data_IF_769717531669
#
_entry.id   IF_769717531669
#
_cell.length_a   1.000
_cell.length_b   1.000
_cell.length_c   1.000
_cell.angle_alpha   90.00
_cell.angle_beta   90.00
_cell.angle_gamma   90.00
#
_symmetry.space_group_name_H-M   'P 1'
#
loop_
_entity.id
_entity.type
_entity.pdbx_description
1 polymer ?
#
# COMPACT_ATOMS: atom_id res chain seq x y z
N UNK A 1 48.87 -41.85 -16.17
CA UNK A 1 48.96 -41.80 -15.52
C UNK A 1 47.91 -41.19 -14.26
N UNK A 2 46.92 -41.95 -13.95
CA UNK A 2 45.95 -41.16 -12.91
C UNK A 2 47.08 -41.87 -11.37
N UNK A 3 47.03 -40.70 -10.70
CA UNK A 3 46.73 -40.85 -9.27
C UNK A 3 45.68 -40.28 -8.44
N UNK A 4 45.13 -42.02 -8.06
CA UNK A 4 44.34 -41.08 -7.12
C UNK A 4 44.71 -41.29 -5.71
N UNK A 5 44.00 -40.28 -4.90
CA UNK A 5 44.59 -39.84 -3.79
C UNK A 5 43.11 -40.41 -2.83
N UNK A 6 43.04 -40.97 -2.26
CA UNK A 6 42.38 -41.29 -0.84
C UNK A 6 41.70 -40.56 0.16
N UNK A 7 40.96 -40.45 0.52
CA UNK A 7 40.73 -39.78 1.87
C UNK A 7 39.94 -40.75 3.07
N UNK A 8 40.57 -40.26 4.05
CA UNK A 8 40.13 -41.63 5.33
C UNK A 8 38.96 -41.18 6.23
N UNK A 9 38.06 -41.80 6.14
CA UNK A 9 37.10 -41.15 7.54
C UNK A 9 37.02 -41.62 8.17
N UNK A 10 37.07 -40.65 9.31
CA UNK A 10 36.66 -40.80 10.72
C UNK A 10 35.58 -41.22 11.18
N UNK A 11 35.50 -41.68 11.91
CA UNK A 11 34.52 -42.40 12.73
C UNK A 11 34.30 -41.37 14.16
N UNK A 12 32.99 -41.35 13.94
CA UNK A 12 32.73 -40.61 15.56
C UNK A 12 32.17 -41.47 16.51
N UNK A 13 33.11 -41.19 17.74
CA UNK A 13 33.07 -42.15 18.69
C UNK A 13 31.57 -41.18 19.48
N UNK A 14 30.62 -41.92 20.01
CA UNK A 14 29.27 -41.93 20.40
C UNK A 14 30.16 -41.78 21.65
N UNK A 15 30.16 -40.57 22.32
CA UNK A 15 29.87 -41.34 24.23
C UNK A 15 28.64 -40.75 24.52
N UNK A 16 27.79 -41.76 24.95
CA UNK A 16 26.83 -41.26 26.53
C UNK A 16 27.07 -41.41 27.66
N UNK A 17 27.21 -40.31 28.41
CA UNK A 17 26.93 -40.25 30.13
C UNK A 17 27.13 -38.99 30.78
N UNK A 18 26.04 -38.34 30.70
CA UNK A 18 26.25 -37.13 31.91
C UNK A 18 24.50 -37.21 32.20
N UNK A 19 24.16 -37.75 33.13
CA UNK A 19 22.68 -37.73 33.64
C UNK A 19 23.51 -36.58 35.06
N UNK A 20 22.90 -35.48 35.08
CA UNK A 20 23.30 -34.68 35.81
C UNK A 20 22.23 -33.64 35.92
N UNK A 21 21.08 -33.19 36.98
CA UNK A 21 20.61 -32.31 37.82
C UNK A 21 19.94 -31.67 37.24
N UNK A 22 18.09 -31.88 37.42
CA UNK A 22 16.74 -30.87 37.09
C UNK A 22 17.58 -29.78 37.82
N UNK A 23 17.76 -28.43 37.28
CA UNK A 23 17.54 -27.24 37.92
C UNK A 23 16.17 -27.35 38.08
N UNK A 24 15.22 -27.44 38.67
CA UNK A 24 13.87 -26.52 39.08
C UNK A 24 14.10 -25.15 38.52
N UNK A 25 14.09 -24.24 37.06
CA UNK A 25 13.67 -23.10 36.85
C UNK A 25 12.32 -23.09 37.15
N UNK A 26 12.43 -22.15 38.53
CA UNK A 26 11.27 -21.48 38.75
C UNK A 26 10.51 -20.53 38.02
N UNK A 27 9.35 -21.09 37.84
CA UNK A 27 8.68 -20.11 37.44
C UNK A 27 8.53 -18.36 37.57
N UNK A 28 9.45 -18.04 37.44
CA UNK A 28 9.22 -16.57 37.56
C UNK A 28 8.39 -15.86 36.65
N UNK A 29 6.74 -16.03 36.73
CA UNK A 29 5.97 -15.64 36.31
C UNK A 29 6.11 -13.79 36.28
N UNK A 30 6.62 -13.70 35.25
CA UNK A 30 7.35 -12.27 34.38
C UNK A 30 5.65 -12.14 34.20
N UNK A 31 4.41 -11.06 34.66
CA UNK A 31 3.59 -10.33 34.30
C UNK A 31 4.21 -9.36 33.73
N UNK A 32 4.46 -9.44 32.74
CA UNK A 32 4.94 -8.37 31.66
C UNK A 32 3.55 -7.75 31.73
N UNK A 33 3.36 -6.63 32.60
CA UNK A 33 2.07 -5.57 32.21
C UNK A 33 2.43 -5.27 30.59
N UNK A 34 1.58 -6.06 30.12
CA UNK A 34 1.13 -5.33 28.51
C UNK A 34 0.60 -4.27 28.42
N UNK A 35 1.21 -3.29 28.41
CA UNK A 35 1.20 -1.66 28.61
C UNK A 35 -0.07 -1.84 27.39
N UNK A 36 -1.44 -1.71 27.31
CA UNK A 36 -2.37 -1.94 26.62
C UNK A 36 -1.65 -0.98 24.77
N UNK A 37 -1.58 -2.10 24.48
CA UNK A 37 -1.37 -0.96 23.03
C UNK A 37 -2.38 0.25 22.78
N UNK A 38 -1.65 1.54 22.49
CA UNK A 38 -2.73 2.33 21.96
C UNK A 38 -3.45 1.99 21.25
N UNK A 39 -4.66 2.60 21.86
CA UNK A 39 -5.94 2.07 20.53
C UNK A 39 -5.15 2.86 19.31
N UNK A 40 -5.76 1.83 18.12
CA UNK A 40 -5.30 2.42 17.06
C UNK A 40 -6.34 3.65 17.04
N UNK A 41 -5.38 4.49 16.43
CA UNK A 41 -6.36 5.74 16.17
C UNK A 41 -6.95 5.93 15.15
N UNK A 42 -8.14 5.86 14.97
CA UNK A 42 -9.54 5.42 14.18
C UNK A 42 -8.91 6.36 12.99
N UNK A 43 -8.83 5.57 11.45
CA UNK A 43 -8.67 6.54 10.66
C UNK A 43 -9.55 7.90 10.55
N UNK A 44 -8.98 9.10 9.95
CA UNK A 44 -9.60 10.17 10.01
C UNK A 44 -10.99 9.65 8.80
N UNK A 45 -12.05 9.95 9.61
CA UNK A 45 -13.38 9.72 8.38
C UNK A 45 -13.04 10.47 7.35
N UNK A 46 -13.43 9.99 5.77
CA UNK A 46 -13.07 10.69 4.63
C UNK A 46 -13.78 11.65 4.32
N UNK A 47 -15.00 12.27 5.72
CA UNK A 47 -16.07 13.76 5.47
C UNK A 47 -15.06 14.45 5.90
N UNK A 48 -13.73 14.30 7.18
CA UNK A 48 -13.10 15.49 6.93
C UNK A 48 -12.14 16.26 6.04
N UNK A 49 -11.37 15.14 5.36
CA UNK A 49 -10.59 15.33 4.44
C UNK A 49 -11.87 16.05 3.40
N UNK A 50 -13.05 16.48 2.82
CA UNK A 50 -13.31 17.25 2.38
C UNK A 50 -13.96 18.80 2.75
N UNK A 51 -13.66 18.77 3.99
CA UNK A 51 -13.66 20.09 4.65
C UNK A 51 -12.73 20.92 5.23
N UNK A 52 -11.66 20.55 4.38
CA UNK A 52 -10.36 21.12 4.28
C UNK A 52 -9.80 21.87 2.82
N UNK A 53 -9.35 23.09 3.36
CA UNK A 53 -9.19 23.79 1.45
C UNK A 53 -8.87 23.26 0.34
N UNK A 54 -9.01 23.30 -0.65
CA UNK A 54 -9.33 22.47 -1.82
C UNK A 54 -8.05 22.99 -2.54
N UNK A 55 -7.44 21.81 -2.93
CA UNK A 55 -5.33 21.30 -3.74
C UNK A 55 -5.68 22.56 -4.92
N UNK A 56 -4.84 23.84 -4.96
CA UNK A 56 -4.43 24.31 -6.28
C UNK A 56 -3.72 23.44 -6.97
N UNK A 57 -3.60 23.67 -8.21
CA UNK A 57 -2.50 23.63 -8.98
C UNK A 57 -1.26 23.96 -8.26
N UNK A 58 -0.89 25.26 -8.19
CA UNK A 58 0.21 25.74 -8.18
C UNK A 58 1.09 25.02 -6.31
N UNK A 59 0.12 24.62 -5.43
CA UNK A 59 0.12 23.71 -4.11
C UNK A 59 0.55 22.37 -5.02
N UNK A 60 0.04 21.77 -5.77
CA UNK A 60 -0.19 20.93 -6.02
C UNK A 60 1.32 20.04 -6.94
N UNK A 61 2.27 21.17 -7.92
CA UNK A 61 2.97 21.58 -8.26
C UNK A 61 4.47 22.25 -7.36
N UNK A 62 4.44 22.99 -6.00
CA UNK A 62 4.98 23.04 -4.84
C UNK A 62 5.25 21.63 -4.34
N UNK A 63 4.19 21.06 -4.16
CA UNK A 63 3.71 19.38 -3.16
C UNK A 63 5.19 18.56 -3.87
N UNK A 64 4.71 18.18 -5.50
CA UNK A 64 5.41 17.56 -6.39
C UNK A 64 7.20 17.93 -6.04
N UNK A 65 7.51 18.91 -6.43
CA UNK A 65 8.99 19.23 -6.07
C UNK A 65 9.81 19.09 -4.71
N UNK A 66 8.68 19.30 -3.61
CA UNK A 66 9.16 19.10 -2.14
C UNK A 66 9.16 17.74 -1.57
N UNK A 67 8.10 17.29 -1.98
CA UNK A 67 8.13 15.30 -1.51
C UNK A 67 9.02 15.15 -2.76
N UNK A 68 9.90 15.27 -3.20
CA UNK A 68 11.09 14.65 -3.82
C UNK A 68 12.08 14.69 -2.86
N UNK A 69 12.92 16.16 -2.36
CA UNK A 69 13.31 16.52 -1.57
C UNK A 69 13.16 15.72 0.27
N UNK A 70 11.47 15.50 0.63
CA UNK A 70 11.38 15.21 2.10
C UNK A 70 11.53 13.55 1.89
N UNK A 71 11.56 12.75 0.20
CA UNK A 71 12.19 11.34 0.08
C UNK A 71 13.57 11.46 0.20
N UNK A 72 14.13 12.11 -0.44
CA UNK A 72 15.60 12.15 -0.18
C UNK A 72 16.08 12.26 1.45
N UNK A 73 15.48 12.80 1.75
CA UNK A 73 15.92 13.37 3.07
C UNK A 73 15.88 12.20 3.92
N UNK A 74 14.51 11.60 4.33
CA UNK A 74 14.39 10.19 4.53
C UNK A 74 15.54 9.32 4.39
N UNK A 75 15.86 9.33 3.04
CA UNK A 75 16.67 8.05 2.71
C UNK A 75 17.71 8.13 3.04
N UNK A 76 18.57 9.43 3.25
CA UNK A 76 19.71 9.96 4.28
C UNK A 76 19.73 9.83 5.81
N UNK A 77 19.04 9.08 5.94
CA UNK A 77 19.45 8.28 7.45
C UNK A 77 18.12 8.66 8.38
N UNK A 78 17.32 9.31 8.05
CA UNK A 78 15.97 9.52 8.49
C UNK A 78 14.69 8.53 8.58
N UNK A 79 15.17 7.13 7.77
CA UNK A 79 13.90 6.55 7.79
C UNK A 79 13.31 5.78 9.04
N UNK A 80 13.41 6.17 10.21
CA UNK A 80 12.78 5.49 10.77
C UNK A 80 11.38 6.74 10.94
N UNK A 81 11.33 7.72 10.05
CA UNK A 81 9.91 8.57 10.31
C UNK A 81 9.46 7.83 9.24
N UNK A 82 9.52 7.41 8.22
CA UNK A 82 8.88 6.70 7.00
C UNK A 82 7.54 6.78 7.45
N UNK A 83 7.18 5.67 8.21
CA UNK A 83 6.13 5.30 8.74
C UNK A 83 4.72 6.72 9.14
N UNK A 84 5.50 7.96 9.26
CA UNK A 84 4.50 9.17 10.00
C UNK A 84 4.40 9.70 8.51
N UNK A 85 4.85 9.41 7.66
CA UNK A 85 4.41 9.78 5.61
C UNK A 85 3.26 8.72 5.75
N UNK A 86 2.86 7.65 5.98
CA UNK A 86 2.09 6.46 5.49
C UNK A 86 1.24 6.43 6.67
N UNK A 87 1.14 6.74 8.06
CA UNK A 87 -0.18 6.63 8.60
C UNK A 87 -1.04 7.86 8.87
N UNK A 88 -0.94 8.83 8.35
CA UNK A 88 -1.65 9.78 8.21
C UNK A 88 -3.30 9.77 8.69
N UNK A 89 -3.16 9.91 10.09
CA UNK A 89 -4.34 9.09 10.36
C UNK A 89 -4.83 9.61 11.54
N UNK A 90 -4.31 10.40 12.44
CA UNK A 90 -4.74 10.76 13.42
C UNK A 90 -5.25 12.33 13.61
N UNK A 91 -5.98 12.91 14.46
CA UNK A 91 -6.78 13.55 14.16
C UNK A 91 -5.68 14.94 15.33
N UNK A 92 -4.92 14.51 15.69
CA UNK A 92 -3.57 14.94 16.10
C UNK A 92 -2.77 14.20 15.60
N UNK A 93 -2.19 14.80 14.49
CA UNK A 93 -0.49 13.65 14.66
C UNK A 93 0.36 14.62 15.29
N UNK A 94 0.49 14.06 16.28
CA UNK A 94 2.44 14.51 16.84
C UNK A 94 3.38 14.33 16.23
N UNK A 95 3.57 15.11 15.13
CA UNK A 95 4.80 14.77 14.05
C UNK A 95 5.85 14.93 14.77
N UNK A 96 6.78 13.71 14.58
CA UNK A 96 8.65 13.79 15.45
C UNK A 96 8.84 15.46 14.94
N UNK A 97 9.62 15.93 16.06
CA UNK A 97 10.26 17.29 15.77
C UNK A 97 11.28 18.12 15.02
N UNK A 98 11.50 16.68 14.15
CA UNK A 98 12.84 16.46 12.94
C UNK A 98 11.61 16.73 11.61
N UNK A 99 10.27 16.10 11.56
CA UNK A 99 9.99 16.14 10.48
C UNK A 99 8.74 17.78 10.49
N UNK A 100 8.33 17.91 11.15
CA UNK A 100 7.87 19.67 11.93
C UNK A 100 9.35 20.59 11.44
N UNK A 101 10.13 20.47 11.36
CA UNK A 101 11.27 21.36 11.17
C UNK A 101 11.86 21.22 9.79
N UNK A 102 11.49 20.12 9.10
CA UNK A 102 11.87 19.81 7.91
C UNK A 102 10.96 20.37 6.97
N UNK A 103 9.47 20.34 7.10
CA UNK A 103 8.32 21.39 6.72
C UNK A 103 8.35 22.69 6.86
N UNK A 104 8.68 22.69 8.18
CA UNK A 104 8.52 24.80 8.42
C UNK A 104 10.16 25.10 7.50
N UNK A 105 10.69 24.44 7.49
CA UNK A 105 11.91 24.83 6.82
C UNK A 105 11.92 24.73 5.80
N UNK A 106 11.21 24.10 4.95
CA UNK A 106 10.49 24.16 3.04
C UNK A 106 9.29 25.13 3.05
N UNK A 107 9.09 25.98 4.50
CA UNK A 107 7.52 26.61 4.15
C UNK A 107 6.17 25.95 4.37
N UNK A 108 6.45 24.69 4.89
CA UNK A 108 5.22 24.28 4.76
C UNK A 108 4.26 24.05 6.31
N UNK A 109 3.28 23.82 6.87
CA UNK A 109 2.77 23.41 7.69
C UNK A 109 2.58 21.83 7.36
N UNK A 110 3.40 21.18 8.67
CA UNK A 110 3.51 19.54 8.06
C UNK A 110 1.94 19.17 8.38
N UNK A 111 1.06 19.48 8.80
CA UNK A 111 -0.59 18.80 8.95
C UNK A 111 -0.76 19.38 7.15
N UNK A 112 -0.74 20.75 6.81
CA UNK A 112 -0.81 20.55 5.64
C UNK A 112 -0.66 19.66 4.25
N UNK A 113 1.14 19.66 4.62
CA UNK A 113 1.81 18.37 3.68
C UNK A 113 1.69 16.75 3.69
N UNK A 114 1.60 16.33 4.95
CA UNK A 114 0.58 15.38 4.92
C UNK A 114 -0.77 14.95 4.23
N UNK A 115 -1.58 16.07 4.37
CA UNK A 115 -2.60 15.92 4.24
C UNK A 115 -3.00 15.44 2.69
N UNK A 116 -2.31 16.72 1.78
CA UNK A 116 -2.41 16.50 0.65
C UNK A 116 -1.50 15.41 0.06
N UNK A 117 -0.59 14.51 0.50
CA UNK A 117 -0.13 13.22 0.63
C UNK A 117 -1.17 12.53 0.43
N UNK A 118 -2.12 12.44 1.34
CA UNK A 118 -3.17 11.55 1.81
C UNK A 118 -4.11 11.57 0.95
N UNK A 119 -4.55 13.12 0.29
CA UNK A 119 -5.53 13.14 -0.35
C UNK A 119 -4.96 12.78 -1.62
N UNK A 120 -3.62 12.55 -2.35
CA UNK A 120 -3.41 11.73 -3.65
C UNK A 120 -3.06 10.99 -3.80
N UNK A 121 -2.88 10.42 -2.50
CA UNK A 121 -2.88 8.65 -2.82
C UNK A 121 -4.21 7.87 -2.69
N UNK A 122 -5.04 8.92 -1.77
CA UNK A 122 -6.18 8.09 -1.98
C UNK A 122 -7.20 8.23 -3.19
N UNK A 123 -6.74 9.15 -3.65
CA UNK A 123 -7.62 9.76 -4.74
C UNK A 123 -7.25 9.02 -6.37
N UNK A 124 -5.25 8.69 -5.98
CA UNK A 124 -4.86 7.82 -7.29
C UNK A 124 -5.10 6.21 -6.88
N UNK A 125 -5.40 5.88 -5.69
CA UNK A 125 -6.13 4.35 -5.18
C UNK A 125 -7.26 4.11 -6.08
N UNK A 126 -8.27 5.38 -6.06
CA UNK A 126 -9.50 5.32 -6.72
C UNK A 126 -9.49 5.13 -8.18
N UNK A 127 -8.76 5.81 -8.80
CA UNK A 127 -8.20 6.03 -9.95
C UNK A 127 -7.72 4.62 -10.65
N UNK A 128 -6.68 4.25 -9.71
CA UNK A 128 -6.32 2.75 -10.41
C UNK A 128 -7.44 1.97 -10.12
N UNK A 129 -8.13 2.01 -9.00
CA UNK A 129 -9.56 0.83 -9.03
C UNK A 129 -10.52 1.13 -10.16
N UNK A 130 -10.51 2.37 -10.61
CA UNK A 130 -11.77 2.70 -11.49
C UNK A 130 -11.13 2.21 -13.22
N UNK A 131 -9.65 2.45 -13.63
CA UNK A 131 -8.73 1.70 -14.48
C UNK A 131 -8.64 0.17 -14.30
N UNK A 132 -8.40 -0.16 -13.43
CA UNK A 132 -8.57 -1.76 -13.14
C UNK A 132 -9.82 -2.33 -13.56
N UNK A 133 -10.89 -1.63 -13.17
CA UNK A 133 -12.47 -2.25 -13.35
C UNK A 133 -12.55 -1.98 -15.38
N UNK A 134 -12.38 -0.87 -15.74
CA UNK A 134 -12.39 -1.13 -17.26
C UNK A 134 -11.59 -1.79 -18.30
N UNK A 135 -10.60 -1.96 -17.65
CA UNK A 135 -9.27 -2.76 -18.02
C UNK A 135 -10.55 -4.37 -18.34
N UNK A 136 -10.93 -4.31 -16.93
CA UNK A 136 -11.44 -6.03 -16.87
C UNK A 136 -13.00 -6.19 -17.71
N UNK A 137 -13.30 -4.93 -17.85
CA UNK A 137 -14.68 -5.37 -18.42
C UNK A 137 -14.36 -5.02 -19.80
N UNK A 138 -13.51 -4.53 -20.41
CA UNK A 138 -13.18 -4.87 -21.87
C UNK A 138 -12.44 -5.66 -22.58
N UNK A 139 -11.82 -6.83 -21.26
CA UNK A 139 -11.42 -7.97 -21.52
C UNK A 139 -12.38 -8.32 -21.70
N UNK A 140 -13.49 -8.67 -20.66
CA UNK A 140 -14.64 -10.03 -20.63
C UNK A 140 -15.55 -9.20 -22.33
N UNK A 141 -15.90 -8.46 -22.27
CA UNK A 141 -16.71 -7.78 -23.62
C UNK A 141 -15.51 -8.54 -25.07
N UNK A 142 -14.70 -8.24 -24.82
CA UNK A 142 -13.73 -9.27 -26.21
C UNK A 142 -13.86 -10.54 -25.93
N UNK A 143 -13.79 -10.85 -25.68
CA UNK A 143 -14.02 -12.56 -24.51
C UNK A 143 -15.52 -13.21 -24.93
N UNK A 144 -16.88 -12.23 -25.08
CA UNK A 144 -17.77 -12.20 -25.57
C UNK A 144 -17.53 -12.37 -27.30
N UNK A 145 -17.28 -11.42 -27.72
CA UNK A 145 -17.18 -11.37 -29.45
C UNK A 145 -16.05 -12.60 -29.68
N UNK A 146 -15.11 -13.09 -29.44
CA UNK A 146 -14.71 -14.21 -29.20
C UNK A 146 -15.36 -15.49 -29.41
N UNK A 147 -16.15 -15.78 -28.41
CA UNK A 147 -17.35 -16.59 -28.17
C UNK A 147 -17.95 -16.72 -28.97
N UNK A 148 -18.71 -15.54 -29.27
CA UNK A 148 -19.63 -15.39 -30.26
C UNK A 148 -19.29 -16.06 -31.75
N UNK A 149 -18.31 -15.18 -32.27
CA UNK A 149 -17.54 -15.79 -33.67
C UNK A 149 -17.25 -17.46 -33.19
N UNK A 150 -16.60 -17.73 -32.39
CA UNK A 150 -16.32 -19.52 -32.32
C UNK A 150 -16.85 -20.21 -32.75
N UNK A 151 -16.57 -20.59 -34.75
CA UNK A 151 -17.07 -22.20 -34.82
C UNK A 151 -17.31 -23.39 -33.97
N UNK A 152 -16.16 -23.59 -33.58
CA UNK A 152 -16.06 -24.74 -33.03
C UNK A 152 -17.31 -24.88 -31.61
N UNK A 153 -17.34 -24.06 -31.16
CA UNK A 153 -18.75 -24.31 -30.01
C UNK A 153 -19.23 -24.73 -30.36
N UNK A 154 -20.57 -25.32 -29.82
CA UNK A 154 -21.51 -25.83 -29.70
C UNK A 154 -22.82 -24.33 -29.35
N UNK A 155 -23.89 -24.55 -29.74
CA UNK A 155 -24.35 -23.61 -29.15
C UNK A 155 -25.08 -23.16 -27.59
N UNK A 156 -24.60 -24.56 -27.01
CA UNK A 156 -25.00 -24.17 -25.80
C UNK A 156 -23.56 -24.20 -24.86
N UNK A 157 -22.40 -24.47 -24.83
CA UNK A 157 -21.42 -24.52 -24.63
C UNK A 157 -20.91 -22.51 -24.93
N UNK A 158 -21.55 -21.93 -26.24
CA UNK A 158 -21.45 -20.58 -26.26
C UNK A 158 -22.21 -19.91 -25.42
N UNK A 159 -23.84 -20.50 -25.02
CA UNK A 159 -24.91 -19.69 -24.24
C UNK A 159 -24.40 -19.97 -23.09
N UNK A 160 -23.65 -21.08 -21.85
CA UNK A 160 -23.18 -21.15 -20.92
C UNK A 160 -21.46 -20.03 -20.34
N UNK A 161 -20.91 -20.46 -22.02
CA UNK A 161 -19.53 -18.96 -21.26
C UNK A 161 -20.58 -17.64 -21.52
N UNK A 162 -20.85 -17.15 -22.30
CA UNK A 162 -21.61 -16.02 -22.69
C UNK A 162 -22.32 -15.19 -21.08
N UNK A 163 -22.88 -16.77 -20.73
CA UNK A 163 -24.28 -16.23 -19.41
C UNK A 163 -23.07 -15.95 -18.51
N UNK A 164 -21.36 -16.76 -18.06
CA UNK A 164 -20.33 -16.47 -17.29
C UNK A 164 -19.81 -14.94 -17.33
N UNK A 165 -19.48 -14.44 -18.38
CA UNK A 165 -19.34 -13.32 -18.53
C UNK A 165 -20.03 -12.43 -18.69
N UNK A 166 -21.56 -12.44 -18.79
CA UNK A 166 -22.37 -10.99 -18.72
C UNK A 166 -22.71 -10.90 -16.88
N UNK A 167 -22.58 -12.61 -16.50
CA UNK A 167 -22.77 -12.42 -14.67
C UNK A 167 -21.63 -11.67 -14.63
N UNK A 168 -20.05 -11.73 -15.02
CA UNK A 168 -18.54 -10.93 -14.29
C UNK A 168 -18.83 -10.10 -14.36
N UNK A 169 -19.48 -9.00 -15.33
CA UNK A 169 -19.87 -7.63 -15.71
C UNK A 169 -21.03 -6.81 -14.78
N UNK A 170 -21.80 -7.82 -14.56
CA UNK A 170 -22.62 -7.42 -13.59
C UNK A 170 -22.06 -7.22 -12.24
N UNK A 171 -21.35 -8.49 -11.77
CA UNK A 171 -20.47 -7.82 -10.81
C UNK A 171 -19.78 -6.86 -10.78
N UNK A 172 -18.78 -6.91 -11.65
CA UNK A 172 -18.02 -5.13 -11.15
C UNK A 172 -18.58 -4.43 -11.47
N UNK A 173 -19.79 -3.99 -12.52
CA UNK A 173 -20.94 -3.04 -12.13
C UNK A 173 -21.64 -2.77 -10.71
N UNK A 174 -22.23 -4.00 -10.32
CA UNK A 174 -22.50 -3.35 -8.41
C UNK A 174 -21.72 -3.41 -7.74
N UNK A 175 -20.56 -3.76 -7.87
CA UNK A 175 -19.62 -3.47 -6.85
C UNK A 175 -19.33 -1.94 -6.78
N UNK A 176 -19.67 -1.24 -5.11
CA UNK A 176 -19.64 -0.20 -5.10
C UNK A 176 -18.23 0.14 -5.16
N UNK A 177 -18.44 1.94 -6.36
CA UNK A 177 -17.47 2.81 -6.92
C UNK A 177 -17.21 2.87 -5.03
N UNK A 178 -15.37 2.92 -5.08
CA UNK A 178 -15.02 4.01 -3.96
C UNK A 178 -15.12 5.12 -4.36
N UNK A 179 -15.42 6.53 -3.59
CA UNK A 179 -15.63 7.55 -4.10
C UNK A 179 -14.16 8.00 -3.69
N UNK A 180 -13.32 9.30 -4.38
CA UNK A 180 -12.35 10.01 -3.82
C UNK A 180 -13.06 11.02 -2.85
N UNK A 181 -12.19 11.22 -1.97
CA UNK A 181 -12.64 11.90 -0.66
C UNK A 181 -11.62 13.42 -0.72
N UNK A 182 -12.25 13.78 -1.77
CA UNK A 182 -12.07 15.29 -2.84
C UNK A 182 -12.96 15.94 -3.76
N UNK A 183 -12.57 17.27 -3.65
CA UNK A 183 -13.89 17.74 -4.52
C UNK A 183 -13.71 17.25 -6.01
N UNK A 184 -14.68 17.71 -6.84
CA UNK A 184 -14.82 17.57 -8.47
C UNK A 184 -13.12 18.02 -8.64
N UNK A 185 -13.30 19.34 -8.73
CA UNK A 185 -12.26 20.22 -9.22
C UNK A 185 -10.93 19.51 -8.88
N UNK A 186 -10.56 19.18 -7.85
CA UNK A 186 -9.76 18.28 -7.42
C UNK A 186 -9.41 17.06 -7.94
N UNK A 187 -10.34 16.24 -8.03
CA UNK A 187 -10.34 15.40 -8.49
C UNK A 187 -9.99 14.83 -10.01
N UNK A 188 -10.23 15.85 -10.55
CA UNK A 188 -9.77 16.31 -11.97
C UNK A 188 -8.20 16.82 -12.62
N UNK A 189 -8.25 17.43 -11.13
CA UNK A 189 -6.45 17.82 -10.89
C UNK A 189 -5.66 17.08 -11.20
N UNK A 190 -6.26 16.17 -10.13
CA UNK A 190 -4.84 15.15 -9.50
C UNK A 190 -5.39 13.89 -10.46
N UNK A 191 -6.43 13.49 -11.50
CA UNK A 191 -6.34 12.62 -12.20
C UNK A 191 -5.56 13.12 -14.20
N UNK A 192 -5.84 14.52 -14.44
CA UNK A 192 -4.68 15.09 -15.27
C UNK A 192 -3.33 15.11 -14.49
N UNK A 193 -2.53 14.52 -13.19
CA UNK A 193 -1.48 14.52 -13.09
C UNK A 193 -1.09 13.42 -12.42
N UNK A 194 -1.78 12.60 -12.76
CA UNK A 194 -1.73 11.01 -12.45
C UNK A 194 -0.26 10.49 -12.68
N UNK A 195 0.22 10.51 -13.50
CA UNK A 195 1.58 10.28 -14.07
C UNK A 195 2.73 10.46 -13.03
N UNK A 196 2.95 11.67 -12.76
CA UNK A 196 3.21 12.28 -12.76
C UNK A 196 3.48 12.62 -10.95
N UNK A 197 1.93 12.25 -10.72
CA UNK A 197 2.09 12.03 -8.88
C UNK A 197 2.78 10.35 -8.49
N UNK A 198 2.13 9.64 -9.12
CA UNK A 198 2.23 8.10 -9.28
C UNK A 198 3.84 8.14 -9.06
N UNK A 199 4.76 8.86 -9.67
CA UNK A 199 5.83 8.86 -9.92
C UNK A 199 6.79 8.87 -8.69
N UNK A 200 6.31 10.27 -8.19
CA UNK A 200 7.14 10.98 -7.04
C UNK A 200 6.71 10.37 -5.48
N UNK A 201 5.23 9.66 -5.52
CA UNK A 201 5.13 8.70 -4.73
C UNK A 201 5.31 7.33 -3.98
N UNK A 202 5.67 6.82 -5.38
CA UNK A 202 6.76 5.51 -4.95
C UNK A 202 7.83 5.32 -4.21
N UNK A 203 8.34 6.51 -4.28
CA UNK A 203 9.68 6.55 -3.71
C UNK A 203 9.69 6.96 -1.93
#
# INVERSE_FOLDING_TARGET
MAVLSAIPARADVYRPDMVGTARTFSEQKNKSERRPLPKEASPMPDKDLLATDPVTFEELRRFARDWRKYARWLKEGNNQYKAVAYLGVSRRLDYPVAVVRWADEHGWAADRFFLLERKFRLTLSVLRQQERRANLTGHLQRRIEETRANSSLSPEQKKQQLSQFYRSIREIQKATQAKAPVTPDEYELIKLNKTALETILKD
#
